data_IF_520883971044
#
_entry.id   IF_520883971044
#
_cell.length_a   1.000
_cell.length_b   1.000
_cell.length_c   1.000
_cell.angle_alpha   90.00
_cell.angle_beta   90.00
_cell.angle_gamma   90.00
#
_symmetry.space_group_name_H-M   'P 1'
#
loop_
_entity.id
_entity.type
_entity.pdbx_description
1 polymer ?
#
# COMPACT_ATOMS: atom_id res chain seq x y z
N UNK A 1 17.39 -12.60 9.29
CA UNK A 1 17.95 -12.37 7.84
C UNK A 1 18.46 -11.46 7.55
N UNK A 2 19.30 -10.85 6.66
CA UNK A 2 20.53 -10.30 6.31
C UNK A 2 19.64 -9.22 5.80
N UNK A 3 19.86 -8.02 5.85
CA UNK A 3 19.25 -6.06 5.28
C UNK A 3 20.60 -5.46 5.71
N UNK A 4 21.16 -5.52 4.33
CA UNK A 4 22.14 -4.92 4.68
C UNK A 4 23.66 -5.02 5.37
N UNK A 5 24.33 -4.34 5.96
CA UNK A 5 25.35 -4.81 6.82
C UNK A 5 25.02 -5.29 8.41
N UNK A 6 23.50 -5.55 8.71
CA UNK A 6 22.89 -5.73 9.91
C UNK A 6 22.29 -7.22 9.92
N UNK A 7 22.59 -8.24 11.13
CA UNK A 7 21.61 -9.12 10.75
C UNK A 7 20.31 -8.84 11.95
N UNK A 8 19.31 -8.73 10.86
CA UNK A 8 17.96 -8.65 11.98
C UNK A 8 17.61 -10.52 12.52
N UNK A 9 17.55 -10.50 13.77
CA UNK A 9 17.01 -11.80 14.40
C UNK A 9 15.36 -11.25 14.19
N UNK A 10 14.72 -12.69 13.31
CA UNK A 10 13.61 -13.45 13.88
C UNK A 10 13.25 -13.60 15.31
N UNK A 11 12.89 -12.49 15.44
CA UNK A 11 12.04 -13.16 17.18
C UNK A 11 10.78 -13.45 17.10
N UNK A 12 10.78 -14.64 18.00
CA UNK A 12 9.37 -14.88 18.42
C UNK A 12 8.00 -14.12 18.19
N UNK A 13 8.56 -13.15 18.62
CA UNK A 13 7.43 -12.01 18.81
C UNK A 13 6.89 -12.00 17.14
N UNK A 14 7.86 -11.56 16.57
CA UNK A 14 7.38 -10.87 14.64
C UNK A 14 7.00 -12.37 14.31
N UNK A 15 7.18 -13.46 14.81
CA UNK A 15 6.50 -14.68 14.11
C UNK A 15 4.98 -15.08 14.74
N UNK A 16 4.82 -15.09 16.05
CA UNK A 16 3.47 -14.66 16.78
C UNK A 16 2.58 -13.55 15.88
N UNK A 17 3.23 -12.67 16.22
CA UNK A 17 2.48 -11.63 15.41
C UNK A 17 1.89 -11.63 13.64
N UNK A 18 3.00 -12.25 12.93
CA UNK A 18 2.17 -12.35 11.40
C UNK A 18 1.70 -13.66 11.45
N UNK A 19 1.72 -14.08 12.53
CA UNK A 19 0.48 -15.29 12.86
C UNK A 19 -1.01 -14.66 13.33
N UNK A 20 -1.08 -13.80 13.73
CA UNK A 20 -2.29 -13.06 14.49
C UNK A 20 -3.19 -12.27 13.15
N UNK A 21 -1.68 -11.39 12.43
CA UNK A 21 -2.57 -10.68 11.77
C UNK A 21 -2.55 -10.93 9.65
N UNK A 22 -2.79 -12.84 9.80
CA UNK A 22 -3.10 -13.09 8.31
C UNK A 22 -4.49 -12.66 7.85
N UNK A 23 -4.67 -11.38 7.50
CA UNK A 23 -5.76 -10.51 7.75
C UNK A 23 -6.62 -10.49 5.93
N UNK A 24 -5.31 -11.07 4.98
CA UNK A 24 -5.95 -11.72 3.57
C UNK A 24 -6.84 -12.89 3.38
N UNK A 25 -6.57 -13.74 4.54
CA UNK A 25 -7.39 -14.94 4.50
C UNK A 25 -9.38 -14.90 5.24
N UNK A 26 -9.28 -13.51 5.35
CA UNK A 26 -10.39 -13.67 6.25
C UNK A 26 -11.60 -12.99 5.95
N UNK A 27 -12.54 -12.64 6.44
CA UNK A 27 -13.60 -11.28 6.33
C UNK A 27 -12.83 -9.83 5.64
N UNK A 28 -14.10 -9.07 5.24
CA UNK A 28 -13.78 -7.94 4.77
C UNK A 28 -12.64 -6.90 5.66
N UNK A 29 -11.87 -6.51 5.19
CA UNK A 29 -10.94 -5.37 6.10
C UNK A 29 -12.02 -4.30 6.23
N UNK A 30 -12.15 -3.46 7.31
CA UNK A 30 -12.52 -2.71 7.58
C UNK A 30 -12.09 -1.20 7.24
N UNK A 31 -11.98 -0.79 6.28
CA UNK A 31 -11.39 0.33 5.48
C UNK A 31 -12.49 0.83 4.48
N UNK A 32 -12.94 1.96 4.74
CA UNK A 32 -13.66 2.79 4.28
C UNK A 32 -13.54 3.87 3.41
N UNK A 33 -12.24 4.08 3.47
CA UNK A 33 -11.55 5.40 3.04
C UNK A 33 -11.09 5.15 1.20
N UNK A 34 -10.89 5.52 0.27
CA UNK A 34 -10.09 5.67 -0.82
C UNK A 34 -8.32 5.33 -1.17
N UNK A 35 -8.79 4.35 -1.41
CA UNK A 35 -7.27 3.25 -1.98
C UNK A 35 -7.06 3.80 -3.35
N UNK A 36 -5.42 3.67 -3.06
CA UNK A 36 -4.98 3.61 -4.46
C UNK A 36 -4.00 2.36 -4.40
N UNK A 37 -3.68 1.30 -4.92
CA UNK A 37 -2.86 0.11 -5.07
C UNK A 37 -1.76 0.55 -6.19
N UNK A 38 -0.32 0.39 -5.99
CA UNK A 38 0.49 0.45 -6.43
C UNK A 38 1.53 -0.91 -6.56
N UNK A 39 1.75 -1.32 -7.57
CA UNK A 39 2.24 -2.93 -7.32
C UNK A 39 2.91 -3.13 -8.86
N UNK A 40 4.26 -3.59 -8.53
CA UNK A 40 5.57 -3.97 -9.50
C UNK A 40 4.62 -5.41 -10.10
N UNK A 41 4.73 -5.47 -11.69
CA UNK A 41 4.44 -6.91 -11.59
C UNK A 41 5.61 -7.74 -11.98
N UNK A 42 6.97 -7.36 -12.03
CA UNK A 42 8.17 -8.02 -11.61
C UNK A 42 8.48 -8.36 -10.23
N UNK A 43 7.30 -7.65 -9.14
CA UNK A 43 7.42 -8.29 -8.09
C UNK A 43 7.94 -9.96 -7.58
N UNK A 44 9.07 -10.37 -7.34
CA UNK A 44 9.09 -11.82 -6.72
C UNK A 44 9.10 -12.28 -5.77
N UNK A 45 8.73 -11.30 -4.80
CA UNK A 45 8.73 -11.36 -3.34
C UNK A 45 6.98 -11.51 -2.90
N UNK A 46 6.02 -10.91 -3.67
CA UNK A 46 4.85 -10.66 -2.98
C UNK A 46 3.85 -10.95 -4.83
N UNK A 47 3.17 -11.87 -4.97
CA UNK A 47 2.75 -11.77 -6.07
C UNK A 47 1.64 -11.20 -6.27
N UNK A 48 0.97 -10.69 -7.65
CA UNK A 48 0.53 -9.70 -8.00
C UNK A 48 -1.18 -9.95 -7.93
N UNK A 49 -1.31 -11.09 -7.41
CA UNK A 49 -2.69 -11.55 -7.13
C UNK A 49 -3.02 -11.42 -5.87
N UNK A 50 -2.16 -10.90 -4.77
CA UNK A 50 -1.99 -9.61 -4.06
C UNK A 50 -2.99 -8.78 -4.01
N UNK A 51 -2.84 -7.81 -4.92
CA UNK A 51 -3.31 -6.74 -5.15
C UNK A 51 -5.05 -6.24 -5.40
N UNK A 52 -5.08 -7.74 -6.48
CA UNK A 52 -6.62 -7.92 -6.19
C UNK A 52 -7.31 -8.36 -5.38
N UNK A 53 -6.76 -9.42 -4.60
CA UNK A 53 -7.17 -9.85 -2.89
C UNK A 53 -7.44 -8.89 -1.92
N UNK A 54 -6.41 -7.59 -2.05
CA UNK A 54 -6.88 -6.61 -1.24
C UNK A 54 -8.23 -5.62 -1.88
N UNK A 55 -8.23 -5.58 -3.22
CA UNK A 55 -9.39 -5.15 -3.84
C UNK A 55 -10.73 -5.33 -3.02
N UNK A 56 -10.27 -6.65 -3.46
CA UNK A 56 -11.73 -7.26 -3.87
C UNK A 56 -12.20 -7.11 -1.95
N UNK A 57 -11.62 -7.35 -0.73
CA UNK A 57 -11.48 -7.64 0.61
C UNK A 57 -11.68 -5.81 1.47
N UNK A 58 -11.86 -5.12 0.88
CA UNK A 58 -11.66 -3.62 1.27
C UNK A 58 -13.61 -3.37 0.83
N UNK A 59 -13.96 -2.55 1.77
CA UNK A 59 -15.62 -2.04 2.24
C UNK A 59 -15.49 -0.67 0.53
N UNK A 60 -14.48 -0.30 0.74
CA UNK A 60 -14.99 1.21 0.22
C UNK A 60 -15.13 0.52 -1.58
N UNK A 61 -16.21 1.77 -2.34
CA UNK A 61 -16.18 1.20 -3.73
C UNK A 61 -14.94 2.07 -4.46
N UNK A 62 -14.22 2.90 -4.23
CA UNK A 62 -12.89 4.19 -4.60
C UNK A 62 -11.56 3.56 -4.25
N UNK A 63 -11.33 2.36 -4.92
CA UNK A 63 -10.02 1.48 -5.34
C UNK A 63 -9.61 1.51 -6.70
N UNK A 64 -8.47 1.76 -6.62
CA UNK A 64 -7.96 2.09 -8.27
C UNK A 64 -6.55 1.40 -8.20
N UNK A 65 -6.39 0.01 -8.77
CA UNK A 65 -5.14 -0.41 -8.62
C UNK A 65 -4.06 -0.18 -10.55
N UNK A 66 -3.09 0.15 -9.73
CA UNK A 66 -2.01 0.50 -10.56
C UNK A 66 -1.08 -0.65 -11.06
N UNK A 67 -0.74 -1.13 -11.96
CA UNK A 67 0.13 -2.10 -12.32
C UNK A 67 1.36 -1.53 -13.12
N UNK A 68 2.58 -1.73 -12.53
CA UNK A 68 3.78 -1.18 -13.30
C UNK A 68 4.41 -2.73 -13.65
N UNK A 69 4.65 -2.91 -15.28
CA UNK A 69 5.00 -4.16 -16.11
C UNK A 69 6.38 -4.50 -15.16
N UNK A 70 7.33 -3.40 -15.70
CA UNK A 70 8.55 -3.86 -15.36
C UNK A 70 8.80 -3.47 -14.02
N UNK A 71 7.81 -3.28 -13.06
CA UNK A 71 8.26 -2.38 -11.70
C UNK A 71 8.11 -4.26 -10.96
N UNK A 72 9.98 -3.76 -9.69
CA UNK A 72 10.10 -5.10 -9.06
C UNK A 72 9.50 -4.53 -7.89
N UNK A 73 9.64 -5.14 -6.81
CA UNK A 73 9.52 -5.24 -5.07
C UNK A 73 9.84 -3.79 -4.46
N UNK A 74 10.54 -3.26 -5.52
CA UNK A 74 11.01 -1.82 -4.98
C UNK A 74 10.59 -0.69 -5.33
N UNK A 75 9.95 -0.50 -6.33
CA UNK A 75 9.57 0.27 -7.15
C UNK A 75 10.49 2.07 -6.75
N UNK A 76 11.14 1.60 -7.44
CA UNK A 76 12.60 2.88 -6.74
C UNK A 76 12.94 3.58 -8.30
N UNK A 77 12.85 3.02 -8.89
CA UNK A 77 12.97 4.36 -10.15
C UNK A 77 12.29 5.42 -10.49
N UNK A 78 12.85 6.65 -11.18
CA UNK A 78 12.14 8.35 -10.81
C UNK A 78 11.06 8.45 -11.21
N UNK A 79 10.30 7.53 -11.66
CA UNK A 79 9.54 7.18 -12.59
C UNK A 79 7.79 6.64 -11.82
N UNK A 80 8.47 5.37 -11.29
CA UNK A 80 7.82 4.65 -10.02
C UNK A 80 7.21 5.76 -8.83
N UNK A 81 8.49 6.63 -8.35
CA UNK A 81 8.06 7.79 -7.10
C UNK A 81 7.43 9.07 -8.19
N UNK A 82 7.67 8.76 -9.39
CA UNK A 82 6.39 9.84 -10.29
C UNK A 82 4.75 9.26 -10.24
N UNK A 83 4.97 7.92 -10.45
CA UNK A 83 3.38 7.21 -10.22
C UNK A 83 2.92 7.27 -8.20
N UNK A 84 3.53 6.83 -7.61
CA UNK A 84 3.36 7.28 -6.11
C UNK A 84 3.05 8.32 -5.87
N UNK A 85 3.90 9.68 -6.53
CA UNK A 85 3.09 11.20 -6.16
C UNK A 85 2.37 11.01 -6.71
N UNK A 86 1.80 10.63 -7.94
CA UNK A 86 0.31 10.62 -8.37
C UNK A 86 -0.77 10.63 -7.75
N UNK A 87 -0.52 9.04 -7.46
CA UNK A 87 -1.87 8.25 -6.58
C UNK A 87 -1.70 9.37 -5.13
N UNK A 88 -0.97 9.73 -4.76
CA UNK A 88 -1.32 10.56 -3.64
C UNK A 88 -2.03 11.80 -4.07
N UNK A 89 -1.62 12.58 -4.46
CA UNK A 89 -2.28 13.54 -5.30
C UNK A 89 -3.25 13.28 -5.51
N UNK A 90 -3.85 12.57 -6.13
CA UNK A 90 -5.30 12.40 -6.57
C UNK A 90 -6.20 11.73 -5.53
N UNK A 91 -5.72 11.67 -4.25
CA UNK A 91 -6.26 10.97 -3.34
C UNK A 91 -7.05 12.24 -2.51
N UNK A 92 -5.73 13.17 -2.36
CA UNK A 92 -6.11 14.82 -1.46
C UNK A 92 -6.64 15.60 -2.29
N UNK A 93 -6.31 15.54 -3.60
CA UNK A 93 -7.60 16.44 -5.06
C UNK A 93 -8.82 15.89 -4.57
N UNK A 94 -9.04 14.78 -4.42
CA UNK A 94 -10.77 14.75 -4.49
C UNK A 94 -11.07 14.55 -3.09
N UNK A 95 -10.77 14.28 -2.20
CA UNK A 95 -10.91 14.07 -0.90
C UNK A 95 -11.22 14.99 0.37
N UNK A 96 -9.72 15.78 0.48
CA UNK A 96 -8.82 16.98 1.15
C UNK A 96 -9.96 17.99 0.54
N UNK A 97 -11.10 18.00 1.51
CA UNK A 97 -11.76 19.12 2.29
C UNK A 97 -10.39 20.57 2.77
N UNK A 98 -10.38 21.60 2.49
CA UNK A 98 -9.70 22.80 2.46
C UNK A 98 -10.43 23.37 3.69
N UNK A 99 -10.17 23.07 4.65
CA UNK A 99 -11.12 23.66 6.14
C UNK A 99 -10.37 25.23 6.66
N UNK A 100 -11.12 26.12 5.76
CA UNK A 100 -10.99 27.26 6.29
C UNK A 100 -11.59 27.65 7.10
N UNK A 101 -12.15 27.02 8.07
CA UNK A 101 -12.23 27.59 9.13
C UNK A 101 -11.14 27.49 10.12
N UNK A 102 -10.49 26.76 9.96
CA UNK A 102 -9.03 27.10 10.90
C UNK A 102 -7.92 28.32 10.91
N UNK A 103 -7.57 29.04 11.54
CA UNK A 103 -7.17 30.59 11.42
C UNK A 103 -5.74 30.30 11.36
N UNK A 104 -5.23 29.29 10.99
CA UNK A 104 -3.59 28.52 11.24
C UNK A 104 -3.00 28.68 9.08
N UNK A 105 -4.28 28.37 8.69
CA UNK A 105 -3.39 28.14 7.07
C UNK A 105 -3.91 29.12 6.30
N UNK A 106 -2.55 30.30 6.29
CA UNK A 106 -2.97 31.43 5.64
C UNK A 106 -1.34 32.02 5.72
#
# INVERSE_FOLDING_TARGET
ITWGDSQSPISRNLIEDGRKNLVLRGEKLNIDCPIRLVHGMADEEVPVETVFKIADLVNTPDVAVNLVKGGTHFLDSELDFKRMRQAVSEVIDNYYEIDLSSPGSG
#
